data_IF_749257391251
#
_entry.id   IF_749257391251
#
_cell.length_a   1.000
_cell.length_b   1.000
_cell.length_c   1.000
_cell.angle_alpha   90.00
_cell.angle_beta   90.00
_cell.angle_gamma   90.00
#
_symmetry.space_group_name_H-M   'P 1'
#
loop_
_entity.id
_entity.type
_entity.pdbx_description
1 polymer ?
#
# COMPACT_ATOMS: atom_id res chain seq x y z
N UNK A 1 24.74 -40.60 -5.00
CA UNK A 1 23.37 -40.14 -4.68
C UNK A 1 22.59 -39.65 -5.86
N UNK A 2 22.08 -40.82 -6.24
CA UNK A 2 21.12 -40.40 -7.40
C UNK A 2 19.94 -39.40 -6.97
N UNK A 3 20.05 -38.09 -7.68
CA UNK A 3 18.94 -37.49 -7.87
C UNK A 3 17.82 -38.13 -8.55
N UNK A 4 16.94 -38.30 -7.54
CA UNK A 4 15.28 -38.92 -8.27
C UNK A 4 14.66 -38.07 -9.06
N UNK A 5 14.27 -37.93 -10.57
CA UNK A 5 13.74 -36.85 -11.16
C UNK A 5 12.01 -37.29 -10.89
N UNK A 6 11.96 -36.86 -10.12
CA UNK A 6 10.07 -36.79 -9.15
C UNK A 6 9.15 -36.05 -10.51
N UNK A 7 9.47 -36.04 -11.58
CA UNK A 7 8.48 -35.57 -12.60
C UNK A 7 6.59 -36.04 -12.00
N UNK A 8 6.25 -34.96 -11.32
CA UNK A 8 5.13 -34.68 -10.80
C UNK A 8 4.57 -34.74 -12.02
N UNK A 9 4.11 -35.54 -12.79
CA UNK A 9 2.38 -35.46 -13.63
C UNK A 9 1.35 -35.12 -13.17
N UNK A 10 1.30 -33.70 -12.29
CA UNK A 10 0.04 -33.11 -12.07
C UNK A 10 -1.36 -33.75 -13.31
N UNK A 11 -2.10 -34.88 -12.26
CA UNK A 11 -3.34 -34.91 -13.40
C UNK A 11 -4.39 -33.78 -13.29
N UNK A 12 -5.11 -33.53 -14.65
CA UNK A 12 -6.13 -32.54 -14.39
C UNK A 12 -7.00 -32.29 -13.53
N UNK A 13 -7.16 -33.30 -12.55
CA UNK A 13 -8.06 -33.57 -11.40
C UNK A 13 -7.22 -33.06 -10.21
N UNK A 14 -6.18 -33.64 -10.38
CA UNK A 14 -5.25 -32.44 -8.71
C UNK A 14 -5.30 -30.84 -8.99
N UNK A 15 -5.19 -30.74 -10.26
CA UNK A 15 -5.30 -29.15 -11.00
C UNK A 15 -6.93 -28.21 -9.83
N UNK A 16 -7.93 -28.76 -10.64
CA UNK A 16 -9.16 -28.86 -10.45
C UNK A 16 -9.82 -29.08 -9.28
N UNK A 17 -9.35 -29.77 -8.18
CA UNK A 17 -8.82 -30.06 -6.68
C UNK A 17 -8.84 -28.75 -6.46
N UNK A 18 -6.94 -28.45 -6.48
CA UNK A 18 -6.95 -27.41 -5.62
C UNK A 18 -7.06 -25.88 -6.03
N UNK A 19 -7.76 -25.91 -7.58
CA UNK A 19 -8.34 -24.09 -7.78
C UNK A 19 -9.56 -24.39 -7.32
N UNK A 20 -10.37 -24.96 -7.28
CA UNK A 20 -11.74 -24.82 -6.14
C UNK A 20 -11.42 -24.93 -4.75
N UNK A 21 -10.54 -25.59 -4.16
CA UNK A 21 -10.23 -25.11 -2.53
C UNK A 21 -9.59 -23.71 -2.81
N UNK A 22 -8.58 -23.04 -3.74
CA UNK A 22 -7.62 -22.29 -3.49
C UNK A 22 -9.34 -20.93 -3.64
N UNK A 23 -10.37 -21.12 -4.64
CA UNK A 23 -11.33 -20.40 -5.04
C UNK A 23 -11.89 -20.11 -4.05
N UNK A 24 -12.41 -21.38 -3.00
CA UNK A 24 -13.00 -21.06 -1.94
C UNK A 24 -12.30 -20.34 -0.94
N UNK A 25 -11.02 -19.73 -1.01
CA UNK A 25 -10.27 -19.04 -0.30
C UNK A 25 -9.22 -19.90 0.77
N UNK A 26 -9.35 -20.91 0.64
CA UNK A 26 -8.48 -22.36 1.28
C UNK A 26 -7.16 -22.77 0.89
N UNK A 27 -6.58 -21.38 0.91
CA UNK A 27 -4.90 -21.70 -0.06
C UNK A 27 -4.13 -22.30 1.71
N UNK A 28 -3.90 -23.22 1.51
CA UNK A 28 -2.96 -23.91 2.60
C UNK A 28 -0.88 -23.08 2.37
N UNK A 29 -0.38 -23.40 3.46
CA UNK A 29 1.29 -23.32 3.57
C UNK A 29 1.74 -24.27 2.51
N UNK A 30 1.62 -24.93 2.25
CA UNK A 30 1.86 -26.02 1.40
C UNK A 30 1.42 -25.68 0.36
N UNK A 31 0.99 -25.39 -0.22
CA UNK A 31 0.40 -25.11 -1.30
C UNK A 31 0.70 -23.71 -1.94
N UNK A 32 0.83 -22.55 -1.47
CA UNK A 32 1.32 -21.59 -1.37
C UNK A 32 3.36 -21.97 -1.70
N UNK A 33 3.86 -22.76 -1.21
CA UNK A 33 5.00 -23.25 -1.44
C UNK A 33 5.00 -23.94 -2.87
N UNK A 34 4.45 -25.10 -2.96
CA UNK A 34 4.27 -25.33 -4.05
C UNK A 34 4.72 -24.66 -4.94
N UNK A 35 2.89 -23.75 -5.43
CA UNK A 35 2.71 -22.84 -6.72
C UNK A 35 4.19 -21.94 -7.02
N UNK A 36 4.27 -21.39 -5.66
CA UNK A 36 5.62 -20.46 -6.08
C UNK A 36 7.24 -21.56 -6.69
N UNK A 37 7.03 -22.60 -6.19
CA UNK A 37 8.28 -23.75 -7.24
C UNK A 37 7.67 -24.15 -8.27
N UNK A 38 6.36 -23.49 -8.58
CA UNK A 38 5.96 -24.44 -10.15
C UNK A 38 4.95 -23.17 -11.16
N UNK A 39 5.98 -21.90 -11.24
CA UNK A 39 5.64 -20.73 -11.97
C UNK A 39 4.72 -21.17 -12.95
N UNK A 40 5.07 -21.70 -14.21
CA UNK A 40 4.06 -21.85 -15.00
C UNK A 40 2.01 -22.31 -14.51
N UNK A 41 2.53 -23.25 -13.73
CA UNK A 41 1.27 -23.42 -12.96
C UNK A 41 0.60 -22.42 -11.82
N UNK A 42 1.43 -21.58 -11.21
CA UNK A 42 0.65 -20.39 -10.16
C UNK A 42 0.40 -19.20 -11.48
N UNK A 43 0.92 -19.11 -12.84
CA UNK A 43 0.59 -18.36 -13.45
C UNK A 43 -0.98 -18.07 -13.45
N UNK A 44 -1.03 -19.92 -14.27
CA UNK A 44 -2.50 -20.18 -15.01
C UNK A 44 -3.52 -20.40 -13.37
N UNK A 45 -3.32 -20.71 -12.32
CA UNK A 45 -4.29 -20.51 -11.44
C UNK A 45 -4.47 -18.95 -11.22
N UNK A 46 -3.40 -18.33 -10.78
CA UNK A 46 -4.17 -17.11 -11.11
C UNK A 46 -4.74 -16.12 -12.29
N UNK A 47 -4.29 -16.59 -13.80
CA UNK A 47 -5.56 -15.68 -14.34
C UNK A 47 -6.80 -16.52 -14.53
N UNK A 48 -6.62 -18.43 -14.41
CA UNK A 48 -8.39 -18.70 -14.39
C UNK A 48 -8.79 -18.10 -13.09
N UNK A 49 -8.52 -18.12 -11.76
CA UNK A 49 -9.26 -16.97 -10.80
C UNK A 49 -9.47 -15.63 -10.80
N UNK A 50 -8.46 -14.57 -11.69
CA UNK A 50 -9.18 -13.53 -12.71
C UNK A 50 -10.06 -13.40 -13.27
N UNK A 51 -10.40 -14.57 -14.19
CA UNK A 51 -11.21 -14.68 -14.97
C UNK A 51 -12.77 -14.94 -14.48
N UNK A 52 -12.65 -15.65 -13.06
CA UNK A 52 -13.84 -16.26 -12.67
C UNK A 52 -14.69 -15.13 -11.75
N UNK A 53 -13.51 -13.93 -11.36
CA UNK A 53 -13.58 -13.62 -10.52
C UNK A 53 -13.96 -11.77 -11.20
N UNK A 54 -13.26 -11.81 -12.44
CA UNK A 54 -13.52 -10.11 -12.94
C UNK A 54 -13.85 -10.47 -14.50
N UNK A 55 -13.63 -11.32 -14.94
CA UNK A 55 -13.95 -11.82 -16.81
C UNK A 55 -12.33 -11.09 -17.42
N UNK A 56 -12.87 -10.81 -18.23
CA UNK A 56 -11.72 -10.25 -19.24
C UNK A 56 -12.02 -8.96 -19.23
N UNK A 57 -11.97 -8.27 -18.03
CA UNK A 57 -11.84 -6.89 -18.00
C UNK A 57 -10.52 -6.12 -17.42
N UNK A 58 -10.15 -5.46 -17.42
CA UNK A 58 -8.94 -4.60 -17.15
C UNK A 58 -9.24 -3.05 -16.58
N UNK A 59 -9.34 -2.81 -15.58
CA UNK A 59 -9.21 -1.75 -15.19
C UNK A 59 -8.14 -0.79 -14.86
N UNK A 60 -8.31 0.20 -14.71
CA UNK A 60 -6.93 1.21 -14.86
C UNK A 60 -7.40 2.37 -14.05
N UNK A 61 -6.15 2.99 -13.20
CA UNK A 61 -6.60 4.74 -12.43
C UNK A 61 -5.67 5.53 -13.04
N UNK A 62 -6.23 6.52 -13.13
CA UNK A 62 -5.34 8.17 -13.79
C UNK A 62 -4.74 8.61 -12.68
N UNK A 63 -4.21 8.49 -12.13
CA UNK A 63 -3.66 8.64 -10.81
C UNK A 63 -2.23 9.93 -10.78
N UNK A 64 -2.16 10.62 -10.04
CA UNK A 64 -1.25 11.63 -9.94
C UNK A 64 -0.90 11.87 -8.62
N UNK A 65 0.61 11.04 -8.07
CA UNK A 65 1.68 10.99 -6.98
C UNK A 65 2.17 12.71 -6.36
N UNK A 66 1.31 12.90 -5.03
CA UNK A 66 1.41 14.59 -4.69
C UNK A 66 2.53 13.80 -3.35
N UNK A 67 3.70 14.16 -3.57
CA UNK A 67 4.24 14.24 -1.68
C UNK A 67 4.69 15.44 -1.19
N UNK A 68 3.56 15.68 0.00
CA UNK A 68 3.45 16.89 0.60
C UNK A 68 4.57 17.00 1.02
N UNK A 69 5.01 16.53 1.90
CA UNK A 69 7.11 16.44 2.51
C UNK A 69 7.63 15.28 2.35
N UNK A 70 8.95 15.84 2.27
CA UNK A 70 9.85 15.07 3.14
C UNK A 70 10.47 14.72 3.89
N UNK A 71 10.29 15.85 4.79
CA UNK A 71 10.77 15.79 6.14
C UNK A 71 10.05 14.08 6.74
N UNK A 72 11.13 13.49 7.48
CA UNK A 72 10.81 12.12 8.49
C UNK A 72 11.95 11.76 9.14
N UNK A 73 11.11 10.97 10.44
CA UNK A 73 11.72 11.05 11.20
C UNK A 73 12.50 9.42 11.16
N UNK A 74 11.96 8.68 10.33
CA UNK A 74 12.55 7.25 9.88
C UNK A 74 13.78 6.92 9.51
N UNK A 75 14.32 6.02 9.76
CA UNK A 75 15.66 5.80 9.19
C UNK A 75 15.70 4.79 8.43
N UNK A 76 15.42 4.35 7.34
CA UNK A 76 15.22 3.32 6.32
C UNK A 76 16.48 3.74 5.15
N UNK A 77 17.17 2.87 5.46
CA UNK A 77 18.46 2.64 4.56
C UNK A 77 18.28 2.52 2.94
N UNK A 78 17.02 2.26 2.65
CA UNK A 78 16.70 2.15 1.20
C UNK A 78 16.29 3.46 0.59
N UNK A 79 15.48 4.21 1.64
CA UNK A 79 14.75 5.45 1.36
C UNK A 79 15.71 6.80 1.14
N UNK A 80 15.99 6.92 -0.48
CA UNK A 80 16.62 8.32 -1.07
C UNK A 80 16.06 9.30 -1.10
N UNK A 81 14.31 9.43 -0.54
CA UNK A 81 13.39 10.51 -0.41
C UNK A 81 13.87 11.57 0.73
N UNK A 82 14.11 10.76 2.15
CA UNK A 82 13.86 11.38 3.38
C UNK A 82 14.72 12.03 3.30
N UNK A 83 14.48 13.80 4.17
CA UNK A 83 15.51 14.43 4.80
C UNK A 83 15.11 14.85 5.35
N UNK A 84 15.78 15.51 6.67
CA UNK A 84 15.89 16.07 7.97
C UNK A 84 15.36 17.86 8.08
N UNK A 85 14.42 17.93 9.01
CA UNK A 85 13.68 19.03 9.29
C UNK A 85 14.20 20.62 8.48
N UNK A 86 15.82 20.62 8.65
CA UNK A 86 16.60 21.71 7.62
C UNK A 86 16.54 21.72 6.48
N UNK A 87 16.50 20.45 5.68
CA UNK A 87 17.08 20.26 4.19
C UNK A 87 15.50 20.49 3.63
N UNK A 88 14.61 19.51 4.37
CA UNK A 88 13.27 18.61 3.69
C UNK A 88 12.39 20.22 3.44
N UNK A 89 11.68 20.07 2.57
CA UNK A 89 10.33 20.40 2.13
C UNK A 89 8.77 20.31 2.86
N UNK A 90 7.85 20.73 3.00
CA UNK A 90 6.51 21.12 3.19
C UNK A 90 5.89 21.96 2.31
N UNK A 91 5.33 21.07 1.26
CA UNK A 91 4.44 21.59 0.65
C UNK A 91 3.20 22.72 1.13
N UNK A 92 2.86 23.97 0.77
CA UNK A 92 1.65 25.12 1.31
C UNK A 92 0.78 23.77 1.06
N UNK A 93 -1.05 24.66 1.41
CA UNK A 93 -2.06 23.96 1.20
C UNK A 93 -2.37 24.39 -0.43
N UNK A 94 -2.06 25.61 -0.92
CA UNK A 94 -1.88 26.54 -2.57
C UNK A 94 -1.23 25.45 -3.32
N UNK A 95 -0.34 25.09 -3.11
CA UNK A 95 1.13 24.21 -3.70
C UNK A 95 -0.02 22.58 -3.73
N UNK A 96 -0.20 22.17 -2.72
CA UNK A 96 -1.48 20.86 -2.96
C UNK A 96 -2.14 21.24 -4.11
N UNK A 97 -3.07 22.35 -3.50
CA UNK A 97 -4.56 22.43 -4.44
C UNK A 97 -3.93 22.63 -5.82
N UNK A 98 -2.64 23.08 -6.40
CA UNK A 98 -2.46 23.50 -7.81
C UNK A 98 -1.91 22.31 -8.25
N UNK A 99 -1.86 21.03 -7.88
CA UNK A 99 -1.13 20.18 -7.86
C UNK A 99 -2.84 19.01 -8.15
N UNK A 100 -3.41 19.31 -7.49
CA UNK A 100 -4.51 18.12 -7.35
C UNK A 100 -5.32 18.61 -8.77
N UNK A 101 -5.32 20.24 -9.07
CA UNK A 101 -6.02 20.99 -9.78
C UNK A 101 -5.60 20.53 -11.21
N UNK A 102 -4.05 20.69 -11.48
CA UNK A 102 -3.66 20.29 -12.56
C UNK A 102 -3.60 18.94 -13.10
N UNK A 103 -3.55 17.95 -12.14
CA UNK A 103 -4.13 16.58 -12.01
C UNK A 103 -5.74 16.19 -12.96
N UNK A 104 -6.52 16.81 -12.39
CA UNK A 104 -7.73 16.71 -12.81
C UNK A 104 -8.37 17.27 -13.90
N UNK A 105 -7.62 18.27 -14.03
CA UNK A 105 -7.31 19.06 -15.68
C UNK A 105 -6.90 18.00 -16.94
N UNK A 106 -6.23 16.82 -16.35
CA UNK A 106 -5.34 15.64 -17.25
C UNK A 106 -6.30 14.41 -16.88
N UNK A 107 -7.90 14.85 -16.02
CA UNK A 107 -8.48 13.79 -16.03
C UNK A 107 -7.77 12.51 -15.31
N UNK A 108 -7.25 13.40 -13.75
CA UNK A 108 -7.04 11.95 -13.07
C UNK A 108 -8.50 11.58 -12.04
N UNK A 109 -8.45 10.34 -11.80
CA UNK A 109 -9.77 9.53 -11.04
C UNK A 109 -8.60 9.43 -9.49
N UNK A 110 -7.77 9.67 -9.81
CA UNK A 110 -7.32 9.29 -8.19
C UNK A 110 -5.73 10.67 -7.72
N UNK A 111 -6.12 10.90 -6.71
CA UNK A 111 -4.74 11.28 -6.25
C UNK A 111 -4.13 10.50 -5.06
N UNK A 112 -2.67 10.39 -5.44
CA UNK A 112 -1.79 9.44 -4.45
C UNK A 112 -1.19 10.41 -3.46
N UNK A 113 -1.29 10.76 -2.33
CA UNK A 113 -0.77 11.46 -1.12
C UNK A 113 -0.14 10.85 -0.38
N UNK A 114 1.62 11.19 -0.26
CA UNK A 114 2.17 10.37 0.55
C UNK A 114 3.11 11.46 0.99
N UNK A 115 3.25 11.33 2.28
CA UNK A 115 4.66 12.16 2.57
C UNK A 115 5.64 11.53 3.74
N UNK A 116 7.14 12.22 4.22
CA UNK A 116 7.60 11.64 5.34
C UNK A 116 7.03 11.54 6.86
N UNK A 117 7.28 10.88 7.97
CA UNK A 117 6.93 10.76 8.97
C UNK A 117 6.79 12.14 9.67
N UNK A 118 6.67 13.02 9.53
CA UNK A 118 6.62 14.38 9.77
C UNK A 118 6.65 14.68 11.58
N UNK A 119 7.65 15.39 12.28
CA UNK A 119 7.53 15.26 13.50
C UNK A 119 6.39 15.84 14.61
N UNK A 120 6.15 17.06 13.56
CA UNK A 120 5.12 18.09 14.25
C UNK A 120 3.41 17.56 13.40
N UNK A 121 3.26 17.19 12.25
CA UNK A 121 2.05 16.71 12.02
C UNK A 121 1.14 16.31 13.01
N UNK A 122 0.01 16.77 12.79
CA UNK A 122 -1.09 15.90 14.05
C UNK A 122 -2.03 15.50 12.71
N UNK A 123 -3.24 14.46 13.57
CA UNK A 123 -4.42 14.33 12.90
C UNK A 123 -5.13 15.29 12.13
N UNK A 124 -4.98 16.55 12.84
CA UNK A 124 -5.93 17.87 12.22
C UNK A 124 -5.17 18.07 11.19
N UNK A 125 -4.18 18.22 10.92
CA UNK A 125 -3.22 18.82 9.55
C UNK A 125 -3.61 17.41 8.27
N UNK A 126 -3.67 16.13 8.82
CA UNK A 126 -3.87 15.52 7.79
C UNK A 126 -5.63 15.15 7.28
N UNK A 127 -6.12 15.30 8.21
CA UNK A 127 -8.18 15.68 8.30
C UNK A 127 -8.26 17.06 7.08
N UNK A 128 -7.47 18.40 7.50
CA UNK A 128 -7.31 18.99 6.67
C UNK A 128 -7.42 19.51 5.58
N UNK A 129 -6.12 18.32 5.45
CA UNK A 129 -5.90 18.09 3.91
C UNK A 129 -6.46 17.17 3.14
N UNK A 130 -7.16 16.71 3.39
CA UNK A 130 -7.99 15.43 3.15
C UNK A 130 -9.33 16.23 2.88
N UNK A 131 -10.14 17.39 3.56
CA UNK A 131 -11.03 17.68 3.48
C UNK A 131 -10.98 19.14 2.63
N UNK A 132 -10.32 19.52 2.45
CA UNK A 132 -9.49 20.70 1.29
C UNK A 132 -9.72 20.50 0.37
N UNK A 133 -9.06 18.98 0.00
CA UNK A 133 -9.48 18.52 -1.80
C UNK A 133 -10.58 18.30 -1.94
N UNK A 134 -11.56 17.63 -0.96
CA UNK A 134 -12.38 16.60 -1.35
C UNK A 134 -14.32 17.89 -1.30
N UNK A 135 -13.24 19.31 -0.29
CA UNK A 135 -14.10 20.27 -0.61
C UNK A 135 -14.43 21.06 -2.31
N UNK A 136 -13.41 20.84 -2.52
CA UNK A 136 -12.99 21.32 -4.32
C UNK A 136 -12.97 20.89 -5.27
N UNK A 137 -12.85 19.24 -4.75
CA UNK A 137 -12.59 18.49 -6.15
C UNK A 137 -13.06 16.87 -6.11
N UNK A 138 -14.23 16.38 -6.99
CA UNK A 138 -14.82 14.96 -7.22
C UNK A 138 -13.51 14.17 -7.88
N UNK A 139 -12.44 13.96 -6.36
CA UNK A 139 -11.15 12.83 -7.16
C UNK A 139 -11.72 11.60 -5.71
N UNK A 140 -10.74 11.01 -5.98
CA UNK A 140 -10.57 9.31 -5.33
C UNK A 140 -9.56 9.49 -4.34
N UNK A 141 -9.34 10.26 -2.98
CA UNK A 141 -7.82 10.39 -2.61
C UNK A 141 -7.49 8.92 -2.04
N UNK A 142 -6.71 8.55 -2.52
CA UNK A 142 -5.68 7.28 -1.87
C UNK A 142 -4.54 8.18 -1.30
N UNK A 143 -4.47 8.08 0.00
CA UNK A 143 -3.62 8.62 0.91
C UNK A 143 -2.53 8.11 1.96
N UNK A 144 -1.48 8.83 2.06
CA UNK A 144 -0.74 8.19 3.56
C UNK A 144 -0.64 7.07 3.68
N UNK A 145 0.42 5.98 4.49
CA UNK A 145 0.57 4.52 4.80
C UNK A 145 0.33 4.46 6.08
N UNK A 146 0.52 2.95 6.19
CA UNK A 146 0.24 2.31 7.60
C UNK A 146 0.93 2.99 8.99
N UNK A 147 2.46 3.70 8.13
CA UNK A 147 3.11 3.85 9.09
C UNK A 147 3.24 5.75 9.50
N UNK A 148 2.41 5.84 8.55
CA UNK A 148 1.99 7.61 9.27
C UNK A 148 0.55 7.63 9.67
N UNK A 149 -0.01 7.02 9.61
CA UNK A 149 -1.73 6.52 10.58
C UNK A 149 -1.06 6.18 11.91
N UNK A 150 0.24 5.12 12.26
CA UNK A 150 0.43 4.58 13.59
C UNK A 150 1.18 5.93 14.08
N UNK A 151 2.37 6.52 13.01
CA UNK A 151 3.15 8.34 13.75
C UNK A 151 1.93 8.76 14.00
N UNK A 152 0.85 9.59 13.25
CA UNK A 152 0.10 9.80 14.02
C UNK A 152 -0.84 9.82 15.36
N UNK A 153 -1.24 8.33 15.50
CA UNK A 153 -1.86 7.83 16.40
C UNK A 153 -0.94 7.97 17.72
N UNK A 154 0.42 7.77 17.12
CA UNK A 154 1.33 8.13 18.37
C UNK A 154 1.66 9.47 19.02
N UNK A 155 1.39 10.11 18.15
CA UNK A 155 1.83 11.26 18.15
C UNK A 155 0.38 12.42 18.74
N UNK A 156 -0.81 11.89 18.40
CA UNK A 156 -1.95 12.41 18.95
C UNK A 156 -2.70 11.69 20.30
N UNK A 157 -1.81 10.69 21.02
CA UNK A 157 -2.21 9.58 21.94
C UNK A 157 -3.85 8.75 21.11
N UNK A 158 -4.18 8.95 20.52
CA UNK A 158 -5.37 8.24 19.97
C UNK A 158 -5.06 6.52 19.23
N UNK A 159 -5.95 6.16 19.32
CA UNK A 159 -6.27 4.37 19.25
C UNK A 159 -6.14 4.69 17.35
N UNK A 160 -5.22 3.54 16.97
CA UNK A 160 -5.04 3.68 15.32
C UNK A 160 -6.74 3.51 14.59
N UNK A 161 -7.82 3.07 15.03
CA UNK A 161 -9.04 3.05 14.58
C UNK A 161 -9.50 4.09 14.55
N UNK A 162 -8.98 5.29 15.73
CA UNK A 162 -9.93 6.47 15.99
C UNK A 162 -9.57 7.22 15.17
N UNK A 163 -7.94 7.32 14.59
CA UNK A 163 -7.12 7.93 13.80
C UNK A 163 -8.08 7.58 12.08
N UNK A 164 -8.21 6.52 11.92
CA UNK A 164 -9.05 5.81 10.66
C UNK A 164 -10.11 6.25 10.42
N UNK A 165 -10.95 6.35 11.53
CA UNK A 165 -12.58 6.94 11.22
C UNK A 165 -12.75 8.44 11.05
N UNK A 166 -11.61 9.27 11.79
CA UNK A 166 -11.71 10.31 11.47
C UNK A 166 -11.05 10.74 10.31
N UNK A 167 -9.86 10.08 9.01
CA UNK A 167 -9.59 10.73 8.32
C UNK A 167 -10.96 10.12 7.10
N UNK A 168 -11.16 8.88 7.40
CA UNK A 168 -12.44 8.03 6.55
C UNK A 168 -13.49 8.95 6.84
N UNK A 169 -13.99 10.09 7.82
CA UNK A 169 -14.96 11.15 7.82
C UNK A 169 -14.67 12.21 7.14
N UNK A 170 -13.16 12.95 7.09
CA UNK A 170 -12.58 13.62 6.17
C UNK A 170 -12.86 13.45 4.43
N UNK A 171 -12.95 12.21 4.01
CA UNK A 171 -12.97 11.86 2.83
C UNK A 171 -11.69 10.78 2.27
N UNK A 172 -10.62 10.18 2.95
CA UNK A 172 -10.05 9.62 2.62
C UNK A 172 -10.42 8.55 2.01
N UNK A 173 -10.35 7.83 0.80
CA UNK A 173 -11.11 6.92 0.48
C UNK A 173 -10.10 5.58 0.06
N UNK A 174 -8.80 5.68 0.29
CA UNK A 174 -7.85 4.41 0.72
C UNK A 174 -6.71 4.91 1.20
N UNK A 175 -5.81 3.73 1.62
CA UNK A 175 -4.66 3.91 2.36
C UNK A 175 -3.81 2.55 1.22
N UNK A 176 -2.43 3.72 1.12
CA UNK A 176 -1.38 2.42 0.16
C UNK A 176 -0.51 1.22 1.00
N UNK A 177 -0.77 0.33 0.60
CA UNK A 177 -0.52 -0.63 1.08
C UNK A 177 1.55 -0.59 1.52
N UNK A 178 1.98 0.41 1.35
CA UNK A 178 3.52 0.62 1.79
C UNK A 178 3.39 0.64 3.19
N UNK A 179 5.05 0.08 3.34
CA UNK A 179 5.76 0.11 4.24
C UNK A 179 6.03 -1.75 4.81
N UNK A 180 5.63 -2.67 4.21
CA UNK A 180 5.40 -4.26 4.13
C UNK A 180 7.27 -4.59 3.66
N UNK A 181 7.88 -3.94 3.29
CA UNK A 181 9.43 -4.24 2.23
C UNK A 181 10.03 -6.03 2.36
N UNK A 182 10.11 -5.78 3.69
CA UNK A 182 10.00 -7.31 4.03
C UNK A 182 9.38 -7.76 5.57
N UNK A 183 8.97 -8.76 5.43
CA UNK A 183 8.41 -9.27 6.83
C UNK A 183 9.27 -10.61 7.65
N UNK A 184 10.38 -9.50 7.97
CA UNK A 184 11.20 -10.13 8.79
C UNK A 184 11.60 -9.09 9.87
N UNK A 185 11.96 -9.56 11.01
CA UNK A 185 12.09 -8.44 11.91
C UNK A 185 13.45 -8.12 12.20
N UNK A 186 14.56 -9.09 11.99
CA UNK A 186 15.86 -9.40 12.12
C UNK A 186 16.25 -8.30 11.29
N UNK A 187 16.03 -8.37 9.88
CA UNK A 187 15.81 -7.70 8.60
C UNK A 187 15.32 -5.87 9.16
N UNK A 188 14.48 -6.15 9.31
CA UNK A 188 13.83 -4.67 9.60
C UNK A 188 14.83 -4.04 10.85
N UNK A 189 15.00 -4.24 11.56
CA UNK A 189 15.77 -3.84 12.13
C UNK A 189 17.39 -3.08 11.86
N UNK A 190 17.89 -3.65 10.67
CA UNK A 190 18.85 -3.23 10.20
C UNK A 190 18.67 -2.65 9.21
N UNK A 191 17.38 -2.55 8.41
CA UNK A 191 17.27 -1.67 6.86
C UNK A 191 16.10 -0.63 7.12
N UNK A 192 15.42 -0.85 8.26
CA UNK A 192 14.47 0.16 8.35
C UNK A 192 14.03 0.30 10.24
N UNK A 193 14.78 0.65 11.00
CA UNK A 193 14.53 0.47 12.17
C UNK A 193 13.67 0.91 13.29
N UNK A 194 12.85 1.70 12.21
CA UNK A 194 12.42 2.92 13.17
C UNK A 194 10.78 2.52 12.12
N UNK A 195 10.56 1.79 12.14
CA UNK A 195 9.15 1.08 11.04
C UNK A 195 8.74 -0.22 12.12
N UNK A 196 6.95 -0.27 12.42
CA UNK A 196 6.61 -1.35 12.82
C UNK A 196 7.11 -2.38 12.52
N UNK A 197 7.23 -3.07 13.51
CA UNK A 197 7.44 -4.57 13.71
C UNK A 197 5.85 -5.55 12.38
N UNK A 198 6.32 -6.99 12.52
CA UNK A 198 5.68 -7.79 11.66
C UNK A 198 4.34 -8.63 12.27
N UNK A 199 4.61 -8.20 13.87
CA UNK A 199 3.29 -8.43 14.23
C UNK A 199 2.04 -7.74 14.69
#
# INVERSE_FOLDING_TARGET
>A
VSEGNIRFRWMKDDFDELYERIRRGGIERADAFFLVNHPPLLFRFADELRKDTKGDIVTYVVNRNINFTNVCIGNCKFCAFREDKKRGYMLTMDEVLEKVEEAVKNEATEICIQGGLHPELRLDDYCRLVETIKSQFDVHIHAFSPMEIYHVARNTGLEVEEVLKELKSAGLGSIPGTAAEILDDSIRAIICPRKLNTA
#
